data_IF_265548925271
#
_entry.id   IF_265548925271
#
_cell.length_a   1.000
_cell.length_b   1.000
_cell.length_c   1.000
_cell.angle_alpha   90.00
_cell.angle_beta   90.00
_cell.angle_gamma   90.00
#
_symmetry.space_group_name_H-M   'P 1'
#
loop_
_entity.id
_entity.type
_entity.pdbx_description
1 polymer ?
#
# COMPACT_ATOMS: atom_id res chain seq x y z
N UNK A 1 3.63 -27.40 3.94
CA UNK A 1 4.08 -26.04 4.16
C UNK A 1 5.57 -25.88 3.60
N UNK A 2 6.58 -26.11 2.36
CA UNK A 2 7.88 -26.02 2.40
C UNK A 2 8.35 -23.98 2.31
N UNK A 3 8.08 -23.55 2.95
CA UNK A 3 9.47 -22.53 3.15
C UNK A 3 10.50 -22.46 2.69
N UNK A 4 10.71 -22.34 1.20
CA UNK A 4 11.82 -22.88 0.89
C UNK A 4 13.22 -21.71 1.72
N UNK A 5 14.12 -22.80 2.15
CA UNK A 5 15.49 -22.65 2.89
C UNK A 5 16.38 -22.06 1.93
N UNK A 6 15.70 -20.97 1.03
CA UNK A 6 16.41 -20.61 0.10
C UNK A 6 17.10 -18.89 0.21
N UNK A 7 16.89 -18.51 1.58
CA UNK A 7 16.34 -17.03 1.87
C UNK A 7 17.37 -16.62 3.05
N UNK A 8 18.48 -17.84 3.58
CA UNK A 8 19.29 -17.42 4.50
C UNK A 8 20.72 -17.59 4.12
N UNK A 9 21.41 -16.41 3.68
CA UNK A 9 22.99 -16.23 3.62
C UNK A 9 23.21 -14.71 2.78
N UNK A 10 22.92 -15.30 1.30
CA UNK A 10 23.40 -14.58 0.37
C UNK A 10 22.53 -13.38 -0.08
N UNK A 11 21.67 -13.50 -0.34
CA UNK A 11 20.41 -12.53 -0.86
C UNK A 11 20.23 -11.25 -0.27
N UNK A 12 20.72 -11.18 1.35
CA UNK A 12 20.93 -10.01 1.90
C UNK A 12 22.12 -9.53 2.35
N UNK A 13 23.28 -10.32 1.98
CA UNK A 13 25.03 -9.71 2.32
C UNK A 13 24.93 -8.68 1.56
N UNK A 14 24.72 -8.02 0.06
CA UNK A 14 24.84 -6.67 -0.14
C UNK A 14 24.28 -5.28 0.52
N UNK A 15 23.29 -6.09 0.84
CA UNK A 15 22.20 -5.12 2.05
C UNK A 15 23.41 -4.92 3.37
N UNK A 16 23.74 -6.12 3.88
CA UNK A 16 25.08 -6.27 4.95
C UNK A 16 26.02 -4.86 5.45
N UNK A 17 27.01 -5.51 3.91
CA UNK A 17 27.89 -4.71 3.97
C UNK A 17 27.69 -3.09 3.51
N UNK A 18 26.28 -2.97 2.66
CA UNK A 18 26.32 -1.56 2.53
C UNK A 18 25.74 -0.56 3.94
N UNK A 19 25.05 -1.35 4.60
CA UNK A 19 25.12 -0.85 6.22
C UNK A 19 26.25 -0.98 6.85
N UNK A 20 26.95 -1.48 6.37
CA UNK A 20 28.51 -1.59 7.60
C UNK A 20 29.55 -0.50 6.48
N UNK A 21 29.35 -0.45 5.15
CA UNK A 21 29.51 0.96 4.82
C UNK A 21 29.35 2.37 5.43
N UNK A 22 27.69 2.60 5.41
CA UNK A 22 27.23 3.45 5.84
C UNK A 22 27.47 3.50 7.48
N UNK A 23 27.79 2.99 8.19
CA UNK A 23 28.07 3.21 9.45
C UNK A 23 29.47 3.54 9.44
N UNK A 24 30.67 2.98 8.77
CA UNK A 24 31.79 3.23 8.67
C UNK A 24 32.25 4.81 8.14
N UNK A 25 31.13 5.20 7.27
CA UNK A 25 31.15 6.65 6.52
C UNK A 25 30.53 7.71 7.12
N UNK A 26 29.57 7.30 7.31
CA UNK A 26 28.67 8.21 7.68
C UNK A 26 28.55 8.58 9.46
N UNK A 27 28.47 7.77 10.47
CA UNK A 27 28.24 7.85 11.80
C UNK A 27 30.12 8.50 12.88
N UNK A 28 29.74 8.64 13.52
CA UNK A 28 30.85 8.53 14.55
C UNK A 28 31.93 10.06 13.88
N UNK A 29 33.29 9.65 13.59
CA UNK A 29 33.80 10.23 13.21
C UNK A 29 34.40 10.10 11.99
N UNK A 30 33.58 9.30 11.05
CA UNK A 30 33.52 8.75 9.94
C UNK A 30 33.35 9.76 8.84
N UNK A 31 32.56 10.80 9.07
CA UNK A 31 32.16 11.96 8.31
C UNK A 31 33.40 12.65 7.71
N UNK A 32 34.69 12.60 8.74
CA UNK A 32 35.67 13.61 8.32
C UNK A 32 36.40 13.03 7.35
N UNK A 33 36.38 11.61 7.29
CA UNK A 33 37.03 10.96 6.28
C UNK A 33 36.52 11.08 4.31
N UNK A 34 35.54 11.65 4.53
CA UNK A 34 34.63 11.69 3.17
C UNK A 34 35.16 12.88 2.45
N UNK A 35 35.70 13.27 1.88
CA UNK A 35 37.03 13.86 0.78
C UNK A 35 35.64 15.04 0.09
N UNK A 36 34.99 14.54 -0.42
CA UNK A 36 34.42 15.03 -1.56
C UNK A 36 32.18 14.70 -1.61
N UNK A 37 32.00 15.74 -2.15
CA UNK A 37 30.91 15.36 -2.75
C UNK A 37 30.30 14.01 -3.41
N UNK A 38 31.16 13.89 -4.22
CA UNK A 38 30.84 12.63 -4.83
C UNK A 38 30.94 11.35 -4.37
N UNK A 39 31.47 10.88 -3.53
CA UNK A 39 31.69 9.83 -2.16
C UNK A 39 30.44 10.03 -1.83
N UNK A 40 29.82 10.62 -1.42
CA UNK A 40 28.31 10.77 -0.68
C UNK A 40 27.83 10.83 -1.84
N UNK A 41 27.56 10.66 -2.90
CA UNK A 41 26.47 10.72 -4.15
C UNK A 41 26.62 9.23 -4.42
N UNK A 42 27.72 8.62 -4.48
CA UNK A 42 28.21 7.29 -4.84
C UNK A 42 27.36 6.06 -3.52
N UNK A 43 27.07 6.72 -2.15
CA UNK A 43 26.76 6.26 -1.52
C UNK A 43 25.16 6.52 -1.81
N UNK A 44 24.52 7.56 -2.15
CA UNK A 44 23.12 7.61 -2.45
C UNK A 44 22.85 6.56 -3.66
N UNK A 45 23.68 6.48 -4.72
CA UNK A 45 23.37 5.32 -5.88
C UNK A 45 23.42 4.02 -5.19
N UNK A 46 24.04 3.75 -4.39
CA UNK A 46 24.37 2.08 -3.88
C UNK A 46 22.91 1.87 -3.19
N UNK A 47 22.42 2.74 -2.23
CA UNK A 47 21.24 2.93 -1.64
C UNK A 47 20.18 2.82 -2.43
N UNK A 48 20.19 3.58 -3.44
CA UNK A 48 18.98 3.63 -4.54
C UNK A 48 18.86 2.14 -5.26
N UNK A 49 20.44 1.56 -5.97
CA UNK A 49 20.15 0.37 -6.86
C UNK A 49 20.11 -0.87 -5.68
N UNK A 50 20.34 -0.85 -4.41
CA UNK A 50 20.26 -1.72 -3.42
C UNK A 50 18.54 -1.58 -3.63
N UNK A 51 18.19 -0.49 -2.94
CA UNK A 51 16.35 -0.48 -3.12
C UNK A 51 15.74 -0.85 -4.18
N UNK A 52 16.18 -0.67 -5.20
CA UNK A 52 15.51 -1.06 -6.71
C UNK A 52 15.13 -2.67 -6.98
N UNK A 53 16.67 -3.18 -6.28
CA UNK A 53 16.92 -4.99 -6.40
C UNK A 53 16.48 -5.56 -5.54
N UNK A 54 15.51 -4.99 -4.41
CA UNK A 54 14.84 -5.36 -2.98
C UNK A 54 13.39 -5.05 -3.56
N UNK A 55 13.11 -4.37 -4.13
CA UNK A 55 11.73 -4.11 -4.74
C UNK A 55 11.69 -5.08 -6.16
N UNK A 56 12.53 -5.41 -6.76
CA UNK A 56 12.57 -6.33 -8.23
C UNK A 56 12.05 -7.48 -7.65
N UNK A 57 12.80 -8.12 -6.50
CA UNK A 57 12.79 -9.49 -5.37
C UNK A 57 11.11 -9.14 -5.05
N UNK A 58 10.48 -8.39 -5.08
CA UNK A 58 9.09 -9.06 -4.47
C UNK A 58 8.00 -9.55 -5.57
N UNK A 59 7.62 -10.81 -5.11
CA UNK A 59 6.90 -11.71 -5.90
C UNK A 59 5.16 -11.32 -5.46
N UNK A 60 4.78 -11.11 -6.41
CA UNK A 60 3.34 -10.82 -6.18
C UNK A 60 2.51 -11.96 -5.39
N UNK A 61 1.82 -11.93 -4.14
CA UNK A 61 1.77 -12.65 -3.09
C UNK A 61 0.05 -12.20 -2.63
N UNK A 62 -1.14 -13.38 -3.36
CA UNK A 62 -2.32 -12.31 -3.26
C UNK A 62 -2.90 -13.55 -2.11
N UNK A 63 -3.67 -12.47 -1.00
CA UNK A 63 -4.41 -12.85 -0.13
C UNK A 63 -5.73 -13.70 -0.68
N UNK A 64 -6.66 -14.36 -0.53
CA UNK A 64 -8.10 -14.92 -1.05
C UNK A 64 -8.62 -15.25 0.14
N UNK A 65 -9.42 -14.56 0.46
CA UNK A 65 -10.25 -15.06 1.89
C UNK A 65 -11.90 -14.62 1.65
N UNK A 66 -12.93 -15.23 2.32
CA UNK A 66 -14.17 -14.85 2.55
C UNK A 66 -14.87 -13.91 3.70
N UNK A 67 -14.02 -13.94 4.43
CA UNK A 67 -14.09 -13.27 5.63
C UNK A 67 -13.36 -12.67 6.73
N UNK A 68 -13.11 -11.27 7.29
CA UNK A 68 -11.66 -10.57 7.59
C UNK A 68 -12.44 -10.31 8.99
N UNK A 69 -11.83 -10.36 10.14
CA UNK A 69 -12.84 -9.97 11.46
C UNK A 69 -11.73 -9.64 12.47
N UNK A 70 -11.70 -8.60 12.87
CA UNK A 70 -10.26 -8.04 13.76
C UNK A 70 -9.26 -8.21 13.39
N UNK A 71 -8.53 -7.57 12.22
CA UNK A 71 -7.25 -8.49 11.51
C UNK A 71 -6.81 -7.55 10.99
N UNK A 72 -5.20 -7.66 10.79
CA UNK A 72 -4.62 -6.98 10.02
C UNK A 72 -4.23 -8.27 8.86
N UNK A 73 -4.13 -7.31 7.90
CA UNK A 73 -3.81 -8.38 6.44
C UNK A 73 -3.15 -7.55 5.22
N UNK A 74 -2.06 -8.19 5.11
CA UNK A 74 -0.64 -7.53 3.98
C UNK A 74 -1.01 -8.98 2.45
N UNK A 75 -0.54 -7.98 1.79
CA UNK A 75 -0.66 -8.38 0.33
C UNK A 75 0.80 -7.92 -0.37
N UNK A 76 1.28 -8.70 -1.18
CA UNK A 76 2.41 -8.29 -1.73
C UNK A 76 1.73 -8.24 -3.16
N UNK A 77 0.62 -9.08 -3.48
CA UNK A 77 -0.37 -8.37 -5.16
C UNK A 77 -1.76 -7.78 -4.05
N UNK A 78 -2.63 -8.62 -4.82
CA UNK A 78 -4.21 -8.30 -4.43
C UNK A 78 -4.80 -8.72 -2.87
N UNK A 79 -5.60 -8.13 -1.97
CA UNK A 79 -6.12 -8.82 -1.37
C UNK A 79 -8.15 -9.04 -2.09
N UNK A 80 -8.11 -10.10 -1.97
CA UNK A 80 -9.66 -10.59 -2.62
C UNK A 80 -10.21 -11.11 -1.71
N UNK A 81 -11.66 -10.79 -2.11
CA UNK A 81 -12.80 -10.86 -1.16
C UNK A 81 -14.01 -11.17 -2.07
N UNK A 82 -14.14 -12.12 -2.24
CA UNK A 82 -15.00 -12.81 -3.58
C UNK A 82 -16.45 -12.52 -3.59
N UNK A 83 -17.02 -12.94 -2.23
CA UNK A 83 -17.83 -12.52 -0.71
C UNK A 83 -17.73 -13.03 -0.14
N UNK A 84 -18.39 -11.88 1.02
CA UNK A 84 -18.82 -11.89 2.26
C UNK A 84 -18.37 -10.64 2.86
N UNK A 85 -17.50 -10.39 4.02
CA UNK A 85 -17.46 -9.14 5.15
C UNK A 85 -16.13 -8.72 5.51
N UNK A 86 -15.74 -8.07 5.58
CA UNK A 86 -15.17 -7.03 6.22
C UNK A 86 -15.17 -6.17 7.58
N UNK A 87 -14.71 -6.63 8.62
CA UNK A 87 -15.03 -5.42 9.80
C UNK A 87 -13.86 -5.52 10.70
N UNK A 88 -13.82 -3.93 11.66
CA UNK A 88 -12.98 -3.96 12.40
C UNK A 88 -11.32 -4.32 12.22
N UNK A 89 -10.99 -3.82 10.49
CA UNK A 89 -9.77 -4.44 10.35
C UNK A 89 -9.18 -3.38 8.95
N UNK A 90 -7.66 -3.84 8.99
CA UNK A 90 -6.67 -3.26 7.96
C UNK A 90 -6.56 -3.65 6.92
N UNK A 91 -6.67 -3.76 6.08
CA UNK A 91 -6.09 -4.19 4.32
C UNK A 91 -5.14 -3.12 4.27
N UNK A 92 -3.97 -3.73 3.90
CA UNK A 92 -2.78 -3.53 3.36
C UNK A 92 -2.66 -4.43 1.85
N UNK A 93 -2.70 -3.78 0.51
CA UNK A 93 -2.18 -4.54 -0.72
C UNK A 93 -1.41 -3.90 -1.56
N UNK A 94 -0.55 -4.09 -2.27
CA UNK A 94 0.36 -3.54 -3.12
C UNK A 94 -0.41 -3.18 -4.71
N UNK A 95 -0.85 -4.41 -4.96
CA UNK A 95 -1.69 -3.76 -6.44
C UNK A 95 -3.47 -3.93 -6.43
N UNK A 96 -3.87 -4.06 -4.72
CA UNK A 96 -5.64 -3.54 -5.23
C UNK A 96 -6.24 -4.72 -3.85
N UNK A 97 -7.49 -4.00 -3.92
CA UNK A 97 -8.41 -4.73 -2.83
C UNK A 97 -10.31 -5.08 -3.75
N UNK A 98 -10.21 -5.83 -3.80
CA UNK A 98 -11.55 -6.54 -4.66
C UNK A 98 -12.28 -7.17 -3.98
N UNK A 99 -13.49 -6.76 -3.75
CA UNK A 99 -14.50 -7.29 -2.91
C UNK A 99 -16.31 -6.67 -3.94
N UNK A 100 -16.35 -7.60 -4.71
CA UNK A 100 -17.32 -7.82 -5.59
C UNK A 100 -18.68 -7.57 -5.02
N UNK A 101 -18.47 -8.89 -4.13
CA UNK A 101 -19.89 -9.11 -3.19
C UNK A 101 -19.81 -8.99 -1.94
N UNK A 102 -20.51 -8.08 -1.36
CA UNK A 102 -20.37 -7.86 -0.05
C UNK A 102 -19.83 -6.70 0.73
N UNK A 103 -19.54 -6.71 2.30
CA UNK A 103 -19.28 -5.58 2.79
C UNK A 103 -18.19 -5.21 3.44
N UNK A 104 -17.44 -4.00 3.09
CA UNK A 104 -16.65 -3.44 4.26
C UNK A 104 -16.99 -2.57 5.22
N UNK A 105 -16.68 -2.70 6.29
CA UNK A 105 -16.80 -2.01 7.52
C UNK A 105 -15.60 -2.23 8.60
N UNK A 106 -14.17 -1.99 8.08
CA UNK A 106 -13.07 -2.21 8.23
C UNK A 106 -12.42 -0.48 8.45
N UNK A 107 -11.43 -0.43 9.29
CA UNK A 107 -10.72 0.90 9.37
C UNK A 107 -10.56 1.42 8.20
N UNK A 108 -9.45 0.52 7.32
CA UNK A 108 -8.82 1.54 6.58
C UNK A 108 -8.72 0.12 5.44
N UNK A 109 -8.13 0.85 4.39
CA UNK A 109 -7.78 0.06 2.82
C UNK A 109 -6.77 0.63 2.49
N UNK A 110 -5.39 0.51 2.36
CA UNK A 110 -4.78 1.15 1.99
C UNK A 110 -3.58 0.43 0.71
N UNK A 111 -3.69 0.87 -0.70
CA UNK A 111 -3.34 0.20 -1.81
C UNK A 111 -1.91 0.75 -2.12
N UNK A 112 -0.83 0.41 -2.73
CA UNK A 112 0.26 1.22 -2.95
C UNK A 112 -0.13 2.43 -4.49
N UNK A 113 -0.95 0.63 -5.39
CA UNK A 113 -0.96 1.40 -6.81
C UNK A 113 -2.10 0.16 -7.24
N UNK A 114 -2.96 0.75 -8.30
CA UNK A 114 -4.04 -0.13 -8.82
C UNK A 114 -5.63 0.27 -8.69
N UNK A 115 -6.17 -0.79 -7.86
CA UNK A 115 -7.49 -0.67 -7.64
C UNK A 115 -8.27 -0.38 -6.62
N UNK A 116 -9.29 -0.20 -5.97
CA UNK A 116 -10.19 -0.33 -5.20
C UNK A 116 -11.04 -0.86 -5.75
N UNK A 117 -11.90 -1.98 -5.58
CA UNK A 117 -13.02 -2.60 -6.27
C UNK A 117 -14.20 -2.86 -5.04
N UNK A 118 -15.28 -2.13 -4.29
CA UNK A 118 -15.69 -2.45 -3.73
C UNK A 118 -17.43 -2.95 -4.16
N UNK A 119 -18.25 -4.12 -3.06
CA UNK A 119 -19.71 -4.07 -3.56
C UNK A 119 -20.30 -2.54 -2.42
N UNK A 120 -19.84 -2.78 -1.11
CA UNK A 120 -20.50 -1.59 -0.26
C UNK A 120 -19.27 -1.77 0.90
N UNK A 121 -19.57 -0.43 0.90
CA UNK A 121 -18.34 0.68 1.92
C UNK A 121 -18.78 1.68 3.16
N UNK A 122 -18.67 1.51 4.10
CA UNK A 122 -18.82 2.62 5.32
C UNK A 122 -19.72 2.17 5.53
N UNK A 123 -20.59 2.40 7.14
CA UNK A 123 -21.80 2.31 7.25
C UNK A 123 -22.86 3.41 7.15
N UNK A 124 -23.88 3.15 7.51
CA UNK A 124 -25.27 3.66 7.33
C UNK A 124 -25.52 4.70 8.42
N UNK A 125 -24.69 4.35 9.58
CA UNK A 125 -24.72 5.24 10.90
C UNK A 125 -23.21 6.34 10.62
N UNK A 126 -22.76 6.25 9.63
CA UNK A 126 -21.38 7.32 9.33
C UNK A 126 -20.44 7.08 9.98
N UNK A 127 -20.11 5.67 10.38
CA UNK A 127 -19.02 5.24 10.68
C UNK A 127 -17.73 5.38 9.97
N UNK A 128 -16.50 6.08 9.97
CA UNK A 128 -15.55 6.66 9.80
C UNK A 128 -14.79 5.14 8.68
N UNK A 129 -14.35 4.85 7.31
CA UNK A 129 -13.50 4.37 6.83
C UNK A 129 -12.89 4.83 5.63
N UNK A 130 -11.50 4.22 5.84
CA UNK A 130 -10.78 5.58 4.79
C UNK A 130 -10.16 4.43 3.63
N UNK A 131 -9.98 4.50 2.88
CA UNK A 131 -9.56 3.82 1.69
C UNK A 131 -8.47 4.83 0.83
N UNK A 132 -7.35 4.36 1.05
CA UNK A 132 -5.71 4.97 0.33
C UNK A 132 -5.40 4.23 -0.42
N UNK A 133 -5.15 5.23 -1.67
CA UNK A 133 -4.13 5.18 -2.93
C UNK A 133 -3.25 5.64 -2.62
N UNK A 134 -2.02 4.96 -2.25
CA UNK A 134 -0.77 6.08 -2.43
C UNK A 134 -0.24 6.95 -3.59
N UNK A 135 -0.50 5.87 -4.50
CA UNK A 135 0.65 6.55 -6.15
C UNK A 135 -1.46 6.95 -6.83
N UNK A 136 -1.44 7.07 -7.73
CA UNK A 136 -2.36 6.79 -9.16
C UNK A 136 -3.22 5.22 -9.07
N UNK A 137 -4.40 5.45 -8.96
CA UNK A 137 -5.55 4.37 -9.06
C UNK A 137 -6.96 4.81 -9.21
N UNK A 138 -7.85 3.83 -8.77
CA UNK A 138 -9.38 4.34 -8.68
C UNK A 138 -9.98 3.35 -7.66
N UNK A 139 -10.42 4.33 -7.10
CA UNK A 139 -11.76 3.45 -6.14
C UNK A 139 -12.58 3.41 -7.13
N UNK A 140 -13.80 1.96 -6.86
CA UNK A 140 -15.34 1.88 -6.84
C UNK A 140 -15.89 1.22 -5.89
N UNK A 141 -17.16 1.60 -5.81
CA UNK A 141 -18.02 1.33 -5.21
C UNK A 141 -19.54 1.17 -5.84
N UNK A 142 -20.45 0.18 -5.52
CA UNK A 142 -22.05 0.33 -5.89
C UNK A 142 -22.14 0.76 -4.56
N UNK A 143 -22.25 1.05 -3.80
CA UNK A 143 -22.67 1.46 -2.61
C UNK A 143 -21.40 2.39 -1.46
N UNK A 144 -21.81 3.65 -1.29
CA UNK A 144 -20.53 4.21 -0.51
C UNK A 144 -21.50 4.94 0.43
N UNK A 145 -21.36 4.27 1.82
CA UNK A 145 -22.25 5.15 2.97
C UNK A 145 -21.12 6.95 3.13
N UNK A 146 -21.98 7.66 4.04
CA UNK A 146 -21.23 8.93 4.68
C UNK A 146 -20.36 8.37 5.24
N UNK A 147 -19.24 9.50 5.54
CA UNK A 147 -18.27 9.24 6.23
C UNK A 147 -16.99 8.36 5.87
N UNK A 148 -17.08 7.78 4.58
CA UNK A 148 -16.15 7.20 4.31
C UNK A 148 -15.22 8.54 3.35
N UNK A 149 -13.54 8.17 3.56
CA UNK A 149 -12.98 8.73 3.26
C UNK A 149 -12.03 8.36 1.77
N UNK A 150 -12.46 8.66 0.78
CA UNK A 150 -10.88 7.97 -0.03
C UNK A 150 -9.74 9.75 -0.40
N UNK A 151 -8.63 8.77 -0.50
CA UNK A 151 -7.66 9.69 -0.73
C UNK A 151 -6.61 8.94 -1.75
N UNK A 152 -6.43 9.55 -2.65
CA UNK A 152 -5.48 9.21 -4.55
C UNK A 152 -4.37 10.12 -4.01
N UNK A 153 -3.17 9.81 -4.30
CA UNK A 153 -1.39 10.73 -4.30
C UNK A 153 -2.31 12.01 -3.50
N UNK A 154 -2.60 11.82 -1.87
CA UNK A 154 -2.63 12.67 -1.07
C UNK A 154 -4.16 13.31 -1.25
N UNK A 155 -4.79 13.89 -2.27
CA UNK A 155 -6.18 14.63 -2.40
C UNK A 155 -7.07 13.63 -1.39
N UNK A 156 -7.58 14.71 -0.77
CA UNK A 156 -8.85 13.57 -0.22
C UNK A 156 -10.29 14.09 -0.64
N UNK A 157 -11.59 13.13 -0.65
CA UNK A 157 -12.92 13.06 -0.86
C UNK A 157 -13.61 12.54 0.53
N UNK A 158 -14.18 13.25 0.50
CA UNK A 158 -14.82 12.53 2.36
C UNK A 158 -16.83 12.78 1.86
N UNK A 159 -17.00 11.47 1.14
CA UNK A 159 -18.79 11.22 1.33
C UNK A 159 -19.29 11.98 2.39
N UNK A 160 -20.14 12.86 2.34
CA UNK A 160 -21.04 13.45 2.99
C UNK A 160 -22.45 12.87 3.16
N UNK A 161 -22.81 11.91 1.89
CA UNK A 161 -24.02 11.30 2.05
C UNK A 161 -24.14 9.88 1.58
N UNK A 162 -24.87 9.00 1.49
CA UNK A 162 -24.76 8.05 0.63
C UNK A 162 -24.71 8.43 -0.97
N UNK A 163 -23.97 7.69 -1.50
CA UNK A 163 -23.88 7.36 -3.55
C UNK A 163 -24.28 6.03 -3.40
N UNK A 164 -24.59 5.78 -5.26
CA UNK A 164 -24.26 4.55 -5.64
C UNK A 164 -23.73 4.72 -6.66
N UNK A 165 -23.19 3.73 -7.38
CA UNK A 165 -22.09 3.45 -8.44
C UNK A 165 -21.70 4.42 -8.43
N UNK A 166 -20.35 4.81 -7.33
CA UNK A 166 -19.72 5.54 -7.25
C UNK A 166 -17.93 5.27 -8.02
N UNK A 167 -17.50 6.26 -8.97
CA UNK A 167 -15.89 6.04 -9.26
C UNK A 167 -14.98 7.32 -8.60
N UNK A 168 -14.08 7.13 -7.72
CA UNK A 168 -12.74 8.17 -7.56
C UNK A 168 -11.63 8.04 -8.51
N UNK A 169 -11.28 8.68 -9.06
CA UNK A 169 -9.94 8.74 -9.61
C UNK A 169 -9.17 10.19 -9.42
N UNK A 170 -8.09 10.57 -10.43
CA UNK A 170 -7.43 11.58 -10.90
C UNK A 170 -7.65 11.72 -12.05
N UNK A 171 -8.01 13.01 -12.41
CA UNK A 171 -8.33 13.46 -13.73
C UNK A 171 -6.89 13.48 -14.83
N UNK A 172 -7.45 14.18 -16.02
CA UNK A 172 -5.99 14.59 -16.55
C UNK A 172 -5.07 15.64 -16.09
N UNK A 173 -6.33 16.53 -15.19
CA UNK A 173 -5.76 17.83 -14.89
C UNK A 173 -4.67 17.61 -13.40
N UNK A 174 -4.82 16.30 -13.22
CA UNK A 174 -4.21 15.88 -11.52
C UNK A 174 -4.95 16.23 -10.96
N UNK A 175 -6.95 16.07 -10.87
CA UNK A 175 -7.45 17.15 -9.86
C UNK A 175 -8.36 15.64 -9.42
N UNK A 176 -8.63 15.27 -8.15
CA UNK A 176 -9.73 14.66 -7.49
C UNK A 176 -11.05 14.62 -8.39
N UNK A 177 -11.71 13.49 -8.81
CA UNK A 177 -12.43 13.55 -9.75
C UNK A 177 -13.60 12.48 -9.27
N UNK A 178 -14.88 12.73 -8.81
CA UNK A 178 -16.11 12.14 -8.12
C UNK A 178 -17.06 11.67 -9.13
N UNK A 179 -17.46 10.81 -9.77
CA UNK A 179 -18.59 10.39 -10.20
C UNK A 179 -19.19 9.11 -10.19
#
# INVERSE_FOLDING_TARGET
MHLSASLRGDAFEPLHRFVQTCRAQLLGLGPLSLDSLDAVMALAEEARALADRLEGSIHPANVVTRYIQNSHVEATGRIVVPQGACFYSHLFAREGVVMQSGVFRGDAITVQEGEVVLDEVGSPNGTRVQVTLLTAGRFRARLVHPNVRVTIAGQTYVFPSTRFRTEVFRNHKGELEVV
#
